data_IF_122610631079
#
_entry.id   IF_122610631079
#
_cell.length_a   1.000
_cell.length_b   1.000
_cell.length_c   1.000
_cell.angle_alpha   90.00
_cell.angle_beta   90.00
_cell.angle_gamma   90.00
#
_symmetry.space_group_name_H-M   'P 1'
#
loop_
_entity.id
_entity.type
_entity.pdbx_description
1 polymer ?
#
# COMPACT_ATOMS: atom_id res chain seq x y z
N UNK A 1 1.48 -30.74 2.54
CA UNK A 1 2.75 -29.91 3.22
C UNK A 1 1.74 -28.25 3.30
N UNK A 2 2.38 -27.67 3.76
CA UNK A 2 2.14 -26.56 4.55
C UNK A 2 2.55 -25.29 3.75
N UNK A 3 1.53 -24.62 2.98
CA UNK A 3 1.96 -24.03 1.49
C UNK A 3 2.60 -22.70 1.88
N UNK A 4 2.67 -21.86 3.48
CA UNK A 4 3.20 -20.91 3.80
C UNK A 4 4.53 -21.36 4.93
N UNK A 5 5.45 -20.32 5.16
CA UNK A 5 6.71 -20.76 5.77
C UNK A 5 6.03 -20.07 7.26
N UNK A 6 6.65 -21.09 8.44
CA UNK A 6 6.08 -20.19 9.39
C UNK A 6 7.05 -19.47 10.14
N UNK A 7 8.26 -18.88 9.65
CA UNK A 7 9.15 -18.05 9.69
C UNK A 7 9.72 -17.89 11.31
N UNK A 8 9.62 -19.28 11.99
CA UNK A 8 10.13 -19.59 13.32
C UNK A 8 9.36 -18.78 14.82
N UNK A 9 7.96 -18.24 13.98
CA UNK A 9 6.84 -17.53 14.70
C UNK A 9 5.22 -18.09 14.82
N UNK A 10 4.38 -18.11 15.75
CA UNK A 10 3.37 -18.20 16.13
C UNK A 10 2.34 -17.28 14.90
N UNK A 11 1.67 -18.07 14.58
CA UNK A 11 0.48 -17.33 13.42
C UNK A 11 -0.02 -15.76 13.60
N UNK A 12 -0.13 -15.02 15.21
CA UNK A 12 -0.06 -13.97 15.33
C UNK A 12 1.01 -13.30 15.23
N UNK A 13 2.34 -13.44 15.42
CA UNK A 13 3.62 -12.67 15.51
C UNK A 13 3.95 -13.08 13.78
N UNK A 14 3.98 -14.37 13.30
CA UNK A 14 4.08 -14.30 11.76
C UNK A 14 3.15 -13.40 10.97
N UNK A 15 1.89 -13.00 11.37
CA UNK A 15 0.92 -11.97 10.73
C UNK A 15 1.44 -10.59 10.97
N UNK A 16 1.85 -10.52 12.16
CA UNK A 16 2.24 -8.83 12.42
C UNK A 16 3.82 -8.60 11.77
N UNK A 17 4.37 -10.03 11.62
CA UNK A 17 5.72 -9.15 10.87
C UNK A 17 5.48 -8.88 9.22
N UNK A 18 4.42 -9.68 9.05
CA UNK A 18 4.30 -10.09 7.69
C UNK A 18 3.87 -8.52 6.70
N UNK A 19 2.55 -8.08 7.96
CA UNK A 19 2.11 -6.52 7.66
C UNK A 19 3.18 -5.25 7.67
N UNK A 20 4.24 -5.51 8.67
CA UNK A 20 5.06 -4.30 9.24
C UNK A 20 6.16 -4.46 7.49
N UNK A 21 6.56 -5.03 7.20
CA UNK A 21 7.34 -5.71 6.06
C UNK A 21 6.65 -5.43 4.79
N UNK A 22 5.25 -5.75 4.57
CA UNK A 22 4.66 -5.22 3.62
C UNK A 22 4.23 -3.64 3.46
N UNK A 23 4.23 -3.28 4.54
CA UNK A 23 3.61 -1.83 4.81
C UNK A 23 4.75 -1.15 3.91
N UNK A 24 5.89 -1.35 4.84
CA UNK A 24 7.49 -0.74 4.61
C UNK A 24 7.76 -0.73 3.09
N UNK A 25 7.66 -1.78 2.77
CA UNK A 25 7.81 -2.02 1.26
C UNK A 25 6.89 -1.05 -0.08
N UNK A 26 5.73 -0.87 0.46
CA UNK A 26 4.76 -0.16 -0.35
C UNK A 26 5.03 1.66 -0.12
N UNK A 27 5.98 1.75 1.09
CA UNK A 27 5.87 3.12 1.39
C UNK A 27 7.08 3.39 0.83
N UNK A 28 8.12 3.06 1.14
CA UNK A 28 9.45 2.83 0.95
C UNK A 28 9.99 2.19 -0.81
N UNK A 29 9.00 1.42 -1.18
CA UNK A 29 9.42 0.99 -2.50
C UNK A 29 10.57 0.11 -2.53
N UNK A 30 11.40 -0.37 -1.39
CA UNK A 30 12.60 -1.58 -1.30
C UNK A 30 12.56 -1.91 0.22
N UNK A 31 12.93 -3.00 0.55
CA UNK A 31 13.20 -3.51 1.46
C UNK A 31 14.37 -4.26 1.99
N UNK A 32 14.98 -4.47 2.83
CA UNK A 32 16.28 -5.33 2.91
C UNK A 32 15.86 -6.50 4.01
N UNK A 33 15.78 -7.44 3.51
CA UNK A 33 15.09 -8.97 5.04
C UNK A 33 15.90 -9.96 4.93
N UNK A 34 15.26 -11.03 5.07
CA UNK A 34 16.08 -12.49 4.61
C UNK A 34 15.58 -13.13 3.79
N UNK A 35 16.07 -14.07 2.44
CA UNK A 35 15.43 -14.20 1.60
C UNK A 35 14.10 -15.27 1.74
N UNK A 36 13.98 -15.53 3.35
CA UNK A 36 12.89 -16.78 3.61
C UNK A 36 11.76 -15.84 3.78
N UNK A 37 11.58 -14.29 3.94
CA UNK A 37 10.88 -13.40 4.23
C UNK A 37 10.52 -12.55 3.21
N UNK A 38 11.36 -12.44 2.45
CA UNK A 38 11.17 -11.93 1.44
C UNK A 38 10.07 -12.60 0.19
N UNK A 39 10.12 -13.53 -0.27
CA UNK A 39 9.30 -14.81 -0.46
C UNK A 39 7.77 -14.88 -0.21
N UNK A 40 8.04 -14.88 1.39
CA UNK A 40 6.38 -14.35 1.93
C UNK A 40 5.85 -12.98 1.80
N UNK A 41 6.66 -12.42 2.07
CA UNK A 41 6.25 -10.66 1.11
C UNK A 41 5.11 -10.36 0.03
N UNK A 42 6.46 -10.66 -0.74
CA UNK A 42 6.40 -10.82 -1.80
C UNK A 42 4.85 -11.48 -2.63
N UNK A 43 4.46 -12.65 -1.95
CA UNK A 43 3.15 -13.18 -2.31
C UNK A 43 1.92 -12.08 -1.44
N UNK A 44 2.22 -11.66 -0.45
CA UNK A 44 1.25 -11.11 0.07
C UNK A 44 0.91 -9.05 -0.25
N UNK A 45 2.46 -8.86 -0.91
CA UNK A 45 2.49 -7.33 -1.30
C UNK A 45 1.68 -6.92 -2.73
N UNK A 46 1.93 -8.66 -3.73
CA UNK A 46 1.44 -8.72 -4.84
C UNK A 46 0.03 -8.75 -5.27
N UNK A 47 -0.57 -9.62 -4.19
CA UNK A 47 -2.19 -9.66 -3.98
C UNK A 47 -2.80 -8.28 -3.43
N UNK A 48 -2.39 -7.44 -2.89
CA UNK A 48 -2.29 -5.95 -2.44
C UNK A 48 -2.99 -5.27 -3.61
N UNK A 49 -1.37 -4.97 -3.98
CA UNK A 49 -1.46 -4.20 -5.64
C UNK A 49 -2.36 -4.67 -6.89
N UNK A 50 -2.52 -5.88 -7.01
CA UNK A 50 -3.17 -6.60 -7.80
C UNK A 50 -5.14 -5.75 -7.68
N UNK A 51 -5.28 -5.60 -6.19
CA UNK A 51 -6.23 -5.37 -5.73
C UNK A 51 -6.57 -3.75 -6.46
N UNK A 52 -5.33 -3.06 -6.27
CA UNK A 52 -4.95 -1.33 -6.47
C UNK A 52 -5.50 -0.95 -7.52
N UNK A 53 -4.64 -1.78 -8.77
CA UNK A 53 -4.98 -1.75 -10.26
C UNK A 53 -5.94 -1.87 -10.59
N UNK A 54 -6.26 -2.96 -10.20
CA UNK A 54 -8.03 -3.49 -10.54
C UNK A 54 -8.66 -2.35 -10.26
N UNK A 55 -9.02 -2.02 -9.02
CA UNK A 55 -10.20 -1.03 -8.16
C UNK A 55 -9.71 0.54 -8.32
N UNK A 56 -8.55 0.63 -9.40
CA UNK A 56 -8.41 2.51 -9.05
C UNK A 56 -8.84 3.25 -9.64
N UNK A 57 -9.46 2.88 -11.29
CA UNK A 57 -10.11 3.66 -11.87
C UNK A 57 -11.70 3.60 -11.32
N UNK A 58 -12.13 2.76 -10.53
CA UNK A 58 -13.59 2.43 -10.00
C UNK A 58 -14.19 3.61 -9.57
N UNK A 59 -14.65 4.94 -9.54
CA UNK A 59 -15.38 5.99 -9.06
C UNK A 59 -16.46 5.94 -9.62
N UNK A 60 -17.27 7.00 -8.49
CA UNK A 60 -18.51 7.44 -9.39
C UNK A 60 -18.43 9.73 -8.94
N UNK A 61 -18.99 9.87 -9.18
CA UNK A 61 -18.96 11.51 -8.96
C UNK A 61 -20.69 11.49 -8.78
N UNK A 62 -20.67 12.05 -7.97
CA UNK A 62 -22.04 12.07 -7.16
C UNK A 62 -22.00 13.82 -6.59
N UNK A 63 -23.09 14.59 -6.60
CA UNK A 63 -23.39 15.52 -6.25
C UNK A 63 -23.80 15.84 -5.36
N UNK A 64 -23.35 16.58 -3.89
CA UNK A 64 -23.53 16.27 -2.76
C UNK A 64 -24.23 18.18 -2.89
N UNK A 65 -25.67 17.97 -2.57
CA UNK A 65 -26.40 19.36 -1.72
C UNK A 65 -25.88 19.38 -0.19
N UNK A 66 -25.25 20.76 0.21
CA UNK A 66 -25.99 21.08 1.61
C UNK A 66 -26.30 22.86 1.76
N UNK A 67 -26.63 23.03 3.15
CA UNK A 67 -27.21 24.28 3.21
C UNK A 67 -26.35 24.91 3.94
N UNK A 68 -25.61 25.94 3.66
CA UNK A 68 -24.72 26.67 4.55
C UNK A 68 -25.71 27.58 5.86
N UNK A 69 -25.18 27.75 7.15
CA UNK A 69 -25.02 29.01 7.91
C UNK A 69 -26.11 30.17 7.58
N UNK A 70 -25.84 30.98 6.29
CA UNK A 70 -26.51 31.55 5.97
C UNK A 70 -28.10 31.34 5.20
N UNK A 71 -28.28 30.01 4.75
CA UNK A 71 -29.39 29.44 4.56
C UNK A 71 -29.30 29.25 2.85
N UNK A 72 -28.73 29.09 2.17
CA UNK A 72 -27.65 29.10 1.05
C UNK A 72 -27.66 27.84 0.76
N UNK A 73 -27.99 27.46 -0.11
CA UNK A 73 -27.88 25.52 -1.03
C UNK A 73 -26.66 25.61 -1.80
N UNK A 74 -25.20 25.07 -0.79
CA UNK A 74 -24.23 24.86 -1.87
C UNK A 74 -23.98 23.40 -2.31
N UNK A 75 -23.80 23.51 -3.37
CA UNK A 75 -23.84 22.21 -4.53
C UNK A 75 -22.44 21.81 -4.89
N UNK A 76 -21.77 20.30 -4.44
CA UNK A 76 -20.13 20.01 -4.35
C UNK A 76 -20.24 18.84 -5.64
N UNK A 77 -19.62 18.63 -6.26
CA UNK A 77 -19.26 17.24 -7.01
C UNK A 77 -18.23 17.12 -5.95
N UNK A 78 -18.43 15.54 -5.48
CA UNK A 78 -17.38 14.60 -4.85
C UNK A 78 -17.38 13.33 -5.79
N UNK A 79 -16.17 12.95 -5.78
CA UNK A 79 -15.74 11.65 -6.46
C UNK A 79 -15.71 11.03 -5.57
N UNK A 80 -16.72 9.38 -5.19
CA UNK A 80 -16.61 8.84 -4.58
C UNK A 80 -16.36 7.37 -5.24
N UNK A 81 -15.58 6.91 -4.12
CA UNK A 81 -15.34 4.98 -4.27
C UNK A 81 -16.82 4.19 -4.35
N UNK A 82 -17.12 3.55 -5.62
CA UNK A 82 -17.84 2.11 -6.00
C UNK A 82 -18.14 1.52 -5.13
N UNK A 83 -18.85 0.41 -5.02
CA UNK A 83 -18.95 -0.42 -3.47
C UNK A 83 -17.39 -1.82 -3.72
N UNK A 84 -16.97 -1.67 -5.30
CA UNK A 84 -15.92 -2.67 -4.95
C UNK A 84 -14.90 -2.31 -4.80
N UNK A 85 -14.50 -0.84 -5.38
CA UNK A 85 -13.24 0.20 -4.79
C UNK A 85 -13.26 0.47 -3.05
N UNK A 86 -14.26 0.35 -2.55
CA UNK A 86 -14.30 0.59 -1.32
C UNK A 86 -14.31 -0.78 -0.84
N UNK A 87 -14.54 -1.83 -1.39
CA UNK A 87 -14.70 -3.34 -0.64
C UNK A 87 -12.83 -3.72 -1.12
N UNK A 88 -12.26 -3.07 -1.61
CA UNK A 88 -10.76 -3.18 -2.42
C UNK A 88 -10.24 -2.18 -1.18
N UNK A 89 -10.55 -1.35 -1.04
CA UNK A 89 -10.10 -0.47 0.24
C UNK A 89 -9.97 -0.70 1.22
N UNK A 90 -11.06 -1.33 1.96
CA UNK A 90 -11.44 -2.21 3.14
C UNK A 90 -10.28 -3.33 3.38
N UNK A 91 -10.50 -4.01 2.67
CA UNK A 91 -9.38 -5.25 2.71
C UNK A 91 -7.96 -4.96 2.57
N UNK A 92 -7.19 -3.64 2.14
CA UNK A 92 -6.38 -3.20 2.01
C UNK A 92 -5.85 -2.87 3.16
N UNK A 93 -6.66 -1.93 4.03
CA UNK A 93 -6.56 -1.31 5.31
C UNK A 93 -6.74 -2.29 6.64
N UNK A 94 -7.67 -3.61 6.28
CA UNK A 94 -7.50 -4.93 7.29
C UNK A 94 -5.85 -5.25 7.63
N UNK A 95 -5.06 -5.39 6.08
CA UNK A 95 -3.93 -5.97 5.72
C UNK A 95 -2.79 -4.95 6.43
N UNK A 96 -2.77 -3.72 5.91
CA UNK A 96 -1.85 -3.04 6.21
C UNK A 96 -1.73 -2.35 7.40
N UNK A 97 -1.02 -1.96 7.94
CA UNK A 97 -0.41 -0.67 9.17
C UNK A 97 -0.38 0.61 8.53
N UNK A 98 -0.92 1.34 9.38
CA UNK A 98 -1.37 2.93 8.94
C UNK A 98 0.46 3.61 8.96
N UNK A 99 0.86 3.63 7.85
CA UNK A 99 1.56 4.67 8.06
C UNK A 99 1.86 5.72 7.87
N UNK A 100 1.79 6.98 8.32
CA UNK A 100 2.07 8.16 8.76
C UNK A 100 3.17 9.13 7.91
N UNK A 101 2.65 9.98 7.12
CA UNK A 101 3.75 10.82 6.41
C UNK A 101 5.04 11.35 7.77
N UNK A 102 6.31 11.49 7.55
CA UNK A 102 7.26 11.94 8.33
C UNK A 102 7.02 13.52 8.14
N UNK A 103 7.18 14.00 9.29
CA UNK A 103 7.26 15.67 9.33
C UNK A 103 8.48 16.12 8.40
N UNK A 104 8.28 17.17 7.35
CA UNK A 104 9.75 17.81 7.21
C UNK A 104 10.67 18.47 7.73
N UNK A 105 11.69 18.43 7.74
CA UNK A 105 12.42 19.57 9.03
C UNK A 105 12.50 20.66 8.89
N UNK A 106 11.57 21.33 7.38
CA UNK A 106 11.69 22.76 7.43
C UNK A 106 10.08 23.01 7.64
N UNK A 107 9.56 21.66 8.09
CA UNK A 107 7.53 22.31 8.13
C UNK A 107 7.65 22.38 9.77
N UNK A 108 7.07 23.45 10.07
CA UNK A 108 5.87 23.77 11.71
C UNK A 108 4.95 22.59 11.56
N UNK A 109 4.93 22.66 13.39
CA UNK A 109 3.65 21.61 13.79
C UNK A 109 2.40 22.15 13.07
N UNK A 110 1.87 23.03 12.76
CA UNK A 110 0.47 23.28 12.28
C UNK A 110 0.14 23.23 10.71
N UNK A 111 1.10 23.47 9.77
CA UNK A 111 1.68 23.51 8.63
C UNK A 111 1.52 21.59 8.02
N UNK A 112 2.46 21.12 9.28
CA UNK A 112 2.26 19.11 9.00
C UNK A 112 0.58 18.97 9.42
N UNK A 113 0.08 19.47 10.03
CA UNK A 113 -1.64 18.96 10.16
C UNK A 113 -2.12 19.43 9.53
N UNK A 114 -2.26 20.40 8.75
CA UNK A 114 -2.96 21.35 7.70
C UNK A 114 -2.78 20.53 6.30
N UNK A 115 -1.16 20.21 6.24
CA UNK A 115 -0.99 19.23 5.18
C UNK A 115 -1.52 17.79 4.89
N UNK A 116 -1.43 17.14 6.15
CA UNK A 116 -2.45 15.45 6.24
C UNK A 116 -3.32 15.12 6.91
N UNK A 117 -4.33 16.95 6.83
CA UNK A 117 -5.31 16.39 7.30
C UNK A 117 -6.58 15.92 6.83
N UNK A 118 -6.49 15.80 5.36
CA UNK A 118 -7.13 14.93 4.27
C UNK A 118 -6.96 13.89 4.04
N UNK A 119 -5.70 13.62 4.50
CA UNK A 119 -5.30 12.02 4.04
C UNK A 119 -5.31 11.26 5.32
N UNK A 120 -6.50 10.87 5.31
CA UNK A 120 -6.58 9.78 6.81
C UNK A 120 -5.42 8.46 6.98
N UNK A 121 -5.96 7.98 5.43
CA UNK A 121 -5.05 6.63 5.52
C UNK A 121 -3.30 6.83 4.17
N UNK A 122 -2.35 7.46 4.58
CA UNK A 122 -1.31 7.76 3.37
C UNK A 122 -1.29 6.62 2.55
N UNK A 123 -0.82 5.54 3.71
CA UNK A 123 -0.37 4.36 2.94
C UNK A 123 -1.72 3.58 1.66
N UNK A 124 -2.36 3.65 2.28
CA UNK A 124 -3.40 3.38 1.46
C UNK A 124 -3.90 4.06 -0.28
N UNK A 125 -3.84 6.02 0.17
CA UNK A 125 -3.84 6.59 -0.59
C UNK A 125 -2.59 6.35 -1.92
N UNK A 126 -1.57 6.28 -1.43
CA UNK A 126 -0.81 5.49 -2.48
C UNK A 126 -0.93 4.60 -2.85
N UNK A 127 -1.39 3.86 -2.79
CA UNK A 127 -1.83 2.74 -3.53
C UNK A 127 -2.47 2.71 -4.40
N UNK A 128 -4.08 3.64 -4.42
CA UNK A 128 -4.46 3.62 -4.95
C UNK A 128 -4.60 4.94 -6.53
N UNK A 129 -3.21 6.25 -5.77
CA UNK A 129 -3.14 7.20 -6.34
C UNK A 129 -2.03 7.18 -7.15
N UNK A 130 -1.04 6.41 -6.59
CA UNK A 130 -0.07 6.34 -7.49
C UNK A 130 0.55 4.67 -7.90
N UNK A 131 0.60 3.80 -7.07
CA UNK A 131 1.10 2.56 -7.84
C UNK A 131 0.17 1.87 -7.88
N UNK A 132 -1.29 2.19 -8.11
CA UNK A 132 -2.54 1.45 -9.27
C UNK A 132 -2.45 2.09 -10.34
N UNK A 133 -2.62 3.06 -10.84
CA UNK A 133 -2.26 3.85 -12.08
C UNK A 133 -0.98 4.10 -13.18
N UNK A 134 0.11 3.27 -12.09
CA UNK A 134 1.46 3.24 -12.60
C UNK A 134 1.61 1.56 -12.90
N UNK A 135 1.03 0.69 -12.26
CA UNK A 135 1.00 -0.61 -12.76
C UNK A 135 -0.17 -0.92 -13.70
N UNK A 136 -1.49 -0.37 -13.50
CA UNK A 136 -2.03 -0.56 -14.61
C UNK A 136 -1.33 -0.23 -16.19
N UNK A 137 -1.31 1.51 -16.22
CA UNK A 137 -0.43 1.05 -17.26
C UNK A 137 0.69 1.07 -17.82
N UNK A 138 1.57 0.24 -17.06
CA UNK A 138 2.51 -0.84 -17.30
C UNK A 138 2.23 -1.95 -17.52
N UNK A 139 0.78 -2.61 -17.26
CA UNK A 139 0.32 -3.83 -17.73
C UNK A 139 -0.24 -3.67 -19.01
N UNK A 140 -0.79 -2.91 -19.52
CA UNK A 140 -0.87 -2.50 -20.76
C UNK A 140 -0.16 -2.56 -21.67
N UNK A 141 1.02 -1.52 -21.32
CA UNK A 141 1.89 -1.31 -22.48
C UNK A 141 2.66 -2.68 -22.60
N UNK A 142 2.56 -3.52 -21.41
CA UNK A 142 3.53 -4.71 -21.78
C UNK A 142 2.86 -6.17 -21.95
N UNK A 143 1.49 -5.96 -21.75
CA UNK A 143 0.75 -7.19 -22.18
C UNK A 143 0.73 -8.28 -20.68
N UNK A 144 0.80 -7.96 -19.68
CA UNK A 144 1.47 -8.77 -18.62
C UNK A 144 0.70 -8.17 -17.10
N UNK A 145 0.10 -9.06 -16.65
CA UNK A 145 -0.33 -9.27 -15.57
C UNK A 145 -0.18 -9.49 -14.36
N UNK A 146 0.95 -8.82 -13.04
CA UNK A 146 1.55 -9.10 -12.02
C UNK A 146 2.97 -8.85 -11.89
N UNK A 147 3.72 -9.95 -11.53
CA UNK A 147 5.54 -9.49 -10.98
C UNK A 147 5.81 -7.79 -10.93
N UNK A 148 5.02 -7.33 -9.95
CA UNK A 148 5.22 -6.07 -9.55
C UNK A 148 6.22 -6.28 -8.28
N UNK A 149 6.75 -7.48 -7.95
CA UNK A 149 8.20 -7.23 -7.49
C UNK A 149 9.26 -8.07 -7.63
N UNK A 150 10.63 -7.23 -7.17
CA UNK A 150 11.79 -7.89 -7.37
C UNK A 150 12.15 -8.81 -6.16
N UNK A 151 12.91 -9.54 -6.24
CA UNK A 151 14.05 -9.92 -5.25
C UNK A 151 15.40 -10.23 -5.71
N UNK A 152 15.86 -9.51 -4.79
CA UNK A 152 17.97 -9.16 -5.21
C UNK A 152 18.39 -10.34 -4.13
N UNK A 153 18.85 -11.09 -4.30
CA UNK A 153 20.04 -12.05 -3.40
C UNK A 153 21.13 -11.05 -2.90
N UNK A 154 21.33 -10.93 -2.09
CA UNK A 154 22.60 -9.97 -1.44
C UNK A 154 23.81 -10.34 -1.18
N UNK A 155 23.94 -12.26 -0.48
CA UNK A 155 24.46 -12.70 0.05
C UNK A 155 24.34 -13.63 1.40
N UNK A 156 25.22 -13.86 2.25
CA UNK A 156 24.95 -14.38 3.64
C UNK A 156 25.55 -13.62 4.66
N UNK A 157 24.38 -13.37 5.76
CA UNK A 157 25.00 -12.17 7.10
C UNK A 157 26.09 -13.28 7.59
N UNK A 158 27.15 -12.23 8.26
CA UNK A 158 28.00 -13.02 8.87
C UNK A 158 27.47 -13.61 10.34
N UNK A 159 26.64 -13.23 11.06
CA UNK A 159 26.23 -13.71 12.41
C UNK A 159 25.91 -14.76 12.13
N UNK A 160 24.92 -15.39 11.60
CA UNK A 160 23.59 -16.97 11.51
C UNK A 160 23.59 -17.35 10.55
N UNK A 161 24.77 -16.95 9.31
CA UNK A 161 24.74 -17.25 7.69
C UNK A 161 23.42 -17.29 7.38
N UNK A 162 22.82 -16.49 7.67
CA UNK A 162 21.20 -16.49 7.02
C UNK A 162 21.29 -15.60 5.94
N UNK A 163 20.89 -16.69 4.71
CA UNK A 163 20.34 -15.40 3.47
C UNK A 163 19.66 -14.67 3.18
N UNK A 164 20.27 -13.05 2.77
CA UNK A 164 19.77 -11.66 3.16
C UNK A 164 19.05 -11.84 1.17
N UNK A 165 18.45 -10.72 1.07
CA UNK A 165 18.16 -10.24 -0.20
C UNK A 165 17.35 -8.85 0.23
N UNK A 166 17.05 -8.20 -0.57
CA UNK A 166 16.22 -7.20 -1.31
C UNK A 166 14.96 -7.45 -2.04
N UNK A 167 14.14 -6.88 -1.57
CA UNK A 167 12.34 -6.97 -2.29
C UNK A 167 12.49 -5.25 -2.62
N UNK A 168 11.93 -5.46 -3.88
CA UNK A 168 11.64 -4.15 -4.38
C UNK A 168 10.52 -3.81 -5.19
N UNK A 169 9.23 -2.80 -5.69
CA UNK A 169 8.63 -2.43 -6.13
C UNK A 169 9.43 -2.27 -7.92
N UNK A 170 9.32 -3.03 -8.82
CA UNK A 170 9.53 -3.00 -10.63
C UNK A 170 9.24 -1.66 -10.75
N UNK A 171 9.99 -1.08 -11.40
CA UNK A 171 9.76 0.29 -11.89
C UNK A 171 8.94 0.10 -13.25
#
# INVERSE_FOLDING_TARGET
>A
MAKQRKLGRPADQRKALLRNQVSHLLWYGKIETTLARAKEVRSVAERLITLAVRECDNNVEVTKSFDNEKGQTVTINVTNDLPSKLHARRMIMATLYDLQEIKKSDESKSEYKERTKDVKHPLVEKLFRDIGPKYKKRNAEKNCTGGYTRIIRTGIRRGDAAETAIIELVK
#
